data_IF_959126562637
#
_entry.id   IF_959126562637
#
_cell.length_a   1.000
_cell.length_b   1.000
_cell.length_c   1.000
_cell.angle_alpha   90.00
_cell.angle_beta   90.00
_cell.angle_gamma   90.00
#
_symmetry.space_group_name_H-M   'P 1'
#
loop_
_entity.id
_entity.type
_entity.pdbx_description
1 polymer ?
#
# COMPACT_ATOMS: atom_id res chain seq x y z
N UNK A 1 -4.17 5.66 10.00
CA UNK A 1 -5.76 5.79 10.33
C UNK A 1 -6.56 6.72 9.54
N UNK A 2 -6.85 6.63 8.52
CA UNK A 2 -7.94 7.06 7.90
C UNK A 2 -9.25 7.25 8.39
N UNK A 3 -9.46 8.15 9.22
CA UNK A 3 -10.75 8.10 9.75
C UNK A 3 -11.66 8.96 9.18
N UNK A 4 -13.00 8.47 8.54
CA UNK A 4 -14.01 9.17 7.75
C UNK A 4 -13.99 10.56 7.44
N UNK A 5 -14.02 10.82 6.41
CA UNK A 5 -14.72 12.41 6.22
C UNK A 5 -13.45 13.50 6.44
N UNK A 6 -12.99 13.34 7.54
CA UNK A 6 -12.01 14.56 7.80
C UNK A 6 -10.73 14.27 7.19
N UNK A 7 -9.79 13.29 7.34
CA UNK A 7 -8.83 12.79 6.22
C UNK A 7 -8.65 12.90 4.82
N UNK A 8 -9.90 12.62 4.24
CA UNK A 8 -9.85 12.41 3.12
C UNK A 8 -10.41 14.09 1.99
N UNK A 9 -10.86 14.75 3.01
CA UNK A 9 -10.38 16.57 2.47
C UNK A 9 -9.26 16.67 2.97
N UNK A 10 -8.50 16.31 3.65
CA UNK A 10 -7.10 16.55 3.77
C UNK A 10 -6.66 16.04 2.72
N UNK A 11 -6.59 14.99 2.18
CA UNK A 11 -6.00 14.02 1.34
C UNK A 11 -5.60 14.72 -0.11
N UNK A 12 -7.34 15.04 -0.21
CA UNK A 12 -7.86 15.76 -1.43
C UNK A 12 -7.20 16.90 -1.77
N UNK A 13 -6.96 17.86 -1.08
CA UNK A 13 -6.31 19.52 -1.16
C UNK A 13 -4.96 19.21 -0.94
N UNK A 14 -4.35 18.43 0.11
CA UNK A 14 -2.54 18.43 -0.15
C UNK A 14 -2.52 18.19 -1.88
N UNK A 15 -2.96 17.16 -2.11
CA UNK A 15 -2.92 16.07 -3.45
C UNK A 15 -3.37 17.61 -4.76
N UNK A 16 -3.76 18.02 -4.71
CA UNK A 16 -4.34 19.03 -5.39
C UNK A 16 -3.30 20.38 -5.15
N UNK A 17 -2.97 20.51 -4.16
CA UNK A 17 -1.56 21.57 -4.17
C UNK A 17 -0.21 21.37 -4.54
N UNK A 18 0.04 19.55 -4.73
CA UNK A 18 1.43 19.16 -4.80
C UNK A 18 0.70 19.37 -6.55
N UNK A 19 0.17 18.67 -7.31
CA UNK A 19 -0.54 19.04 -8.35
C UNK A 19 -0.12 20.75 -8.90
N UNK A 20 -0.51 21.51 -8.33
CA UNK A 20 -0.45 22.87 -8.49
C UNK A 20 0.98 23.07 -8.98
N UNK A 21 1.76 22.71 -8.34
CA UNK A 21 3.08 22.85 -8.12
C UNK A 21 3.64 21.77 -9.92
N UNK A 22 3.02 21.48 -10.44
CA UNK A 22 3.56 20.29 -11.63
C UNK A 22 3.91 19.54 -11.37
N UNK A 23 3.86 18.80 -9.98
CA UNK A 23 4.80 17.19 -9.44
C UNK A 23 2.58 16.18 -9.85
N UNK A 24 3.38 15.09 -9.91
CA UNK A 24 2.53 13.83 -9.49
C UNK A 24 2.12 13.68 -8.07
N UNK A 25 0.79 13.66 -7.90
CA UNK A 25 0.11 13.14 -6.44
C UNK A 25 0.01 11.99 -6.63
N UNK A 26 -0.19 11.08 -5.78
CA UNK A 26 -0.38 9.24 -5.33
C UNK A 26 -1.00 9.50 -4.28
N UNK A 27 -2.19 9.80 -4.09
CA UNK A 27 -2.87 9.41 -2.57
C UNK A 27 -3.27 7.67 -2.24
N UNK A 28 -2.65 7.63 -0.90
CA UNK A 28 -3.11 6.64 -0.81
C UNK A 28 -4.65 6.60 -0.04
N UNK A 29 -4.79 4.81 -0.60
CA UNK A 29 -6.75 4.64 -0.52
C UNK A 29 -6.36 3.36 0.21
N UNK A 30 -7.04 3.25 1.53
CA UNK A 30 -7.38 2.34 2.25
C UNK A 30 -8.87 1.43 2.35
N UNK A 31 -8.65 0.00 2.56
CA UNK A 31 -9.73 -0.92 2.08
C UNK A 31 -10.84 -1.04 3.60
N UNK A 32 -10.09 -0.61 4.61
CA UNK A 32 -10.34 -1.33 5.86
C UNK A 32 -11.39 -0.24 6.36
N UNK A 33 -12.86 -0.53 6.61
CA UNK A 33 -13.77 0.15 7.02
C UNK A 33 -14.94 0.80 5.99
N UNK A 34 -14.10 0.46 4.69
CA UNK A 34 -14.75 1.55 3.50
C UNK A 34 -15.97 0.62 3.33
N UNK A 35 -16.59 1.22 2.53
CA UNK A 35 -17.77 0.57 1.66
C UNK A 35 -17.41 0.97 0.20
N UNK A 36 -18.16 0.06 -0.90
CA UNK A 36 -18.19 0.30 -1.81
C UNK A 36 -18.88 1.47 -2.83
N UNK A 37 -19.83 2.41 -2.14
CA UNK A 37 -20.24 3.27 -2.34
C UNK A 37 -19.16 4.56 -1.87
N UNK A 38 -18.07 4.36 -0.29
CA UNK A 38 -17.72 5.29 -0.26
C UNK A 38 -16.21 5.89 -1.22
N UNK A 39 -15.47 4.32 -1.71
CA UNK A 39 -14.78 4.25 -1.90
C UNK A 39 -14.88 4.51 -3.94
N UNK A 40 -16.10 4.76 -4.48
CA UNK A 40 -16.57 4.62 -5.82
C UNK A 40 -16.97 6.67 -5.21
N UNK A 41 -17.62 7.23 -4.68
CA UNK A 41 -16.92 8.87 -4.40
C UNK A 41 -15.99 9.20 -4.68
N UNK A 42 -14.76 8.38 -3.66
CA UNK A 42 -13.39 8.78 -3.80
C UNK A 42 -13.00 9.21 -5.08
N UNK A 43 -12.96 8.26 -5.80
CA UNK A 43 -12.71 7.96 -6.93
C UNK A 43 -13.13 8.70 -8.14
N UNK A 44 -14.52 9.16 -8.00
CA UNK A 44 -15.10 10.08 -8.69
C UNK A 44 -14.55 11.58 -8.22
N UNK A 45 -14.32 11.82 -7.31
CA UNK A 45 -13.82 13.17 -6.56
C UNK A 45 -11.87 13.34 -7.15
N UNK A 46 -11.33 12.26 -7.26
CA UNK A 46 -9.85 12.22 -7.96
C UNK A 46 -9.99 12.12 -9.46
N UNK A 47 -11.18 11.53 -10.19
CA UNK A 47 -11.03 12.01 -11.58
C UNK A 47 -11.38 13.09 -11.91
N UNK A 48 -12.32 13.95 -11.18
CA UNK A 48 -12.56 15.15 -11.12
C UNK A 48 -11.56 16.44 -11.19
N UNK A 49 -10.37 16.26 -10.18
CA UNK A 49 -9.64 16.87 -9.78
C UNK A 49 -8.62 16.24 -10.72
N UNK A 50 -8.61 15.17 -11.74
CA UNK A 50 -7.41 15.13 -12.44
C UNK A 50 -6.36 13.89 -11.53
N UNK A 51 -6.37 13.59 -10.73
CA UNK A 51 -6.03 12.53 -10.00
C UNK A 51 -6.12 10.66 -10.67
N UNK A 52 -5.30 10.60 -11.33
CA UNK A 52 -5.18 8.76 -11.86
C UNK A 52 -4.68 8.42 -11.39
N UNK A 53 -3.44 8.42 -10.19
CA UNK A 53 -2.81 7.52 -10.29
C UNK A 53 -2.59 7.21 -8.15
N UNK A 54 -2.80 6.38 -7.99
CA UNK A 54 -3.40 6.23 -6.21
C UNK A 54 -2.02 4.44 -5.49
N UNK A 55 -1.77 4.39 -4.27
CA UNK A 55 -1.64 4.04 -3.88
C UNK A 55 -2.23 3.20 -3.28
N UNK A 56 -2.67 1.66 -3.42
CA UNK A 56 -3.82 1.16 -2.33
C UNK A 56 -2.82 0.35 -1.49
N UNK A 57 -4.07 0.33 -0.49
CA UNK A 57 -3.16 -0.45 1.09
C UNK A 57 -4.69 -1.21 1.32
N UNK A 58 -4.70 -1.98 2.47
CA UNK A 58 -5.38 -2.75 3.26
C UNK A 58 -5.74 -1.61 4.23
N UNK A 59 -4.84 -1.15 4.65
CA UNK A 59 -4.83 -0.31 6.24
C UNK A 59 -4.86 -1.43 7.13
N UNK A 60 -4.99 -0.34 8.22
CA UNK A 60 -4.56 -0.84 9.91
C UNK A 60 -6.20 -1.49 10.42
N UNK A 61 -6.07 -2.93 11.11
CA UNK A 61 -6.90 -3.16 11.38
C UNK A 61 -7.59 -2.07 12.57
N UNK A 62 -9.22 -1.98 12.63
CA UNK A 62 -9.72 -1.05 13.61
C UNK A 62 -8.90 -1.19 14.85
N UNK A 63 -8.95 -0.53 15.74
CA UNK A 63 -8.66 -0.41 17.20
C UNK A 63 -10.29 -0.33 17.59
N UNK A 64 -11.58 -1.43 18.06
CA UNK A 64 -12.22 -1.39 18.36
C UNK A 64 -13.65 -2.06 17.59
N UNK A 65 -14.93 -1.74 17.74
CA UNK A 65 -16.15 -2.41 17.35
C UNK A 65 -16.04 -1.98 16.00
N UNK A 66 -15.42 -2.28 15.11
CA UNK A 66 -15.78 -1.58 13.49
C UNK A 66 -15.57 -2.83 12.74
N UNK A 67 -16.30 -3.01 11.36
CA UNK A 67 -16.03 -4.02 10.64
C UNK A 67 -15.33 -3.80 9.89
N UNK A 68 -14.75 -4.93 9.29
CA UNK A 68 -13.66 -5.14 8.02
C UNK A 68 -14.11 -4.33 6.98
N UNK A 69 -15.20 -4.11 6.98
CA UNK A 69 -16.06 -3.20 5.43
C UNK A 69 -16.13 -3.86 4.25
N UNK A 70 -16.26 -3.78 2.88
CA UNK A 70 -16.33 -4.18 1.81
C UNK A 70 -14.88 -4.67 1.08
N UNK A 71 -13.87 -4.32 2.06
CA UNK A 71 -12.30 -4.77 1.16
C UNK A 71 -11.23 -5.19 2.54
N UNK A 72 -11.90 -6.55 3.06
CA UNK A 72 -11.13 -6.98 4.10
C UNK A 72 -9.68 -6.89 3.46
N UNK A 73 -8.89 -7.15 2.12
CA UNK A 73 -7.74 -7.19 1.77
C UNK A 73 -7.89 -6.16 0.76
N UNK A 74 -6.29 -5.94 0.44
CA UNK A 74 -6.13 -4.69 -0.66
C UNK A 74 -6.50 -5.33 -1.91
N UNK A 75 -5.96 -6.25 -1.84
CA UNK A 75 -6.74 -7.63 -3.65
C UNK A 75 -8.12 -7.18 -3.92
N UNK A 76 -9.02 -7.05 -3.21
CA UNK A 76 -10.29 -6.87 -3.01
C UNK A 76 -10.57 -5.21 -3.45
N UNK A 77 -10.07 -4.54 -2.75
CA UNK A 77 -10.10 -2.82 -3.26
C UNK A 77 -9.60 -2.71 -4.66
N UNK A 78 -8.22 -3.21 -5.02
CA UNK A 78 -7.55 -3.44 -6.51
C UNK A 78 -8.63 -3.53 -7.55
N UNK A 79 -9.28 -5.01 -7.31
CA UNK A 79 -10.35 -5.89 -8.09
C UNK A 79 -11.52 -4.14 -8.30
N UNK A 80 -11.95 -3.98 -7.38
CA UNK A 80 -13.41 -3.03 -7.54
C UNK A 80 -12.42 -1.55 -8.38
N UNK A 81 -11.19 -1.18 -7.88
CA UNK A 81 -10.93 -0.06 -8.88
C UNK A 81 -11.26 -0.03 -10.29
N UNK A 82 -10.53 -1.39 -10.62
CA UNK A 82 -10.30 -1.86 -12.39
C UNK A 82 -11.51 -1.85 -12.37
N UNK A 83 -12.41 -2.61 -11.94
CA UNK A 83 -14.02 -2.79 -12.70
C UNK A 83 -14.18 -1.35 -12.49
N UNK A 84 -14.37 -0.51 -11.80
CA UNK A 84 -15.06 0.70 -11.89
C UNK A 84 -14.60 1.86 -12.61
N UNK A 85 -13.48 1.83 -12.55
CA UNK A 85 -12.55 2.85 -13.24
C UNK A 85 -11.21 2.52 -13.65
N UNK A 86 -11.20 1.67 -15.24
CA UNK A 86 -9.74 0.98 -15.66
C UNK A 86 -8.54 2.23 -15.52
N UNK A 87 -8.92 3.40 -15.99
CA UNK A 87 -8.32 4.64 -16.04
C UNK A 87 -7.00 4.70 -14.87
N UNK A 88 -7.67 4.33 -13.51
CA UNK A 88 -6.37 4.12 -12.44
C UNK A 88 -5.40 3.47 -12.80
N UNK A 89 -4.41 4.29 -12.44
CA UNK A 89 -3.03 3.26 -12.35
C UNK A 89 -2.97 3.29 -10.84
N UNK A 90 -2.60 2.19 -10.56
CA UNK A 90 -2.37 1.61 -9.36
C UNK A 90 -1.00 1.16 -8.87
N UNK A 91 -0.98 1.79 -7.85
CA UNK A 91 0.47 1.04 -6.71
C UNK A 91 0.13 0.23 -5.59
N UNK A 92 1.38 -0.72 -5.47
CA UNK A 92 0.69 -1.72 -4.41
C UNK A 92 2.38 -1.80 -3.26
N UNK A 93 1.72 -1.95 -2.23
CA UNK A 93 2.62 -2.24 -1.34
C UNK A 93 3.71 -3.72 -1.32
N UNK A 94 4.77 -3.81 -1.57
CA UNK A 94 5.77 -5.25 -1.34
C UNK A 94 6.54 -5.04 -0.33
N UNK A 95 6.52 -6.64 0.49
CA UNK A 95 7.35 -6.98 1.86
C UNK A 95 8.83 -7.42 1.46
N UNK A 96 9.78 -7.04 1.16
CA UNK A 96 11.08 -7.95 0.92
C UNK A 96 11.28 -8.80 2.18
N UNK A 97 10.77 -8.82 3.24
CA UNK A 97 11.39 -9.65 4.21
C UNK A 97 10.09 -11.08 4.29
N UNK A 98 8.98 -10.39 4.82
CA UNK A 98 7.40 -11.02 5.16
C UNK A 98 6.72 -9.49 5.66
N UNK A 99 5.52 -9.75 5.51
CA UNK A 99 4.26 -8.88 6.03
C UNK A 99 4.00 -9.46 7.37
N UNK A 100 4.19 -8.60 8.47
CA UNK A 100 4.05 -9.10 10.00
C UNK A 100 2.67 -10.15 9.74
N UNK A 101 1.38 -10.03 9.25
CA UNK A 101 0.34 -10.74 9.55
C UNK A 101 0.34 -12.16 8.17
N UNK A 102 1.35 -12.02 7.71
CA UNK A 102 1.92 -13.22 6.56
C UNK A 102 1.92 -14.35 7.15
N UNK A 103 1.25 -15.64 6.71
CA UNK A 103 1.00 -17.44 7.39
C UNK A 103 2.62 -17.71 7.28
N UNK A 104 3.12 -17.00 5.98
CA UNK A 104 4.48 -17.29 5.59
C UNK A 104 4.85 -16.62 4.59
N UNK A 105 6.48 -16.22 4.25
CA UNK A 105 6.89 -15.60 3.51
C UNK A 105 6.53 -16.19 1.93
N UNK A 106 6.08 -17.30 1.43
CA UNK A 106 5.67 -17.57 0.48
C UNK A 106 3.94 -17.01 0.13
N UNK A 107 3.06 -17.35 1.15
CA UNK A 107 1.68 -16.49 1.44
C UNK A 107 1.79 -15.20 0.87
N UNK A 108 2.52 -14.61 1.85
CA UNK A 108 2.99 -13.03 1.26
C UNK A 108 2.95 -13.01 0.03
N UNK A 109 4.25 -13.38 -1.09
CA UNK A 109 4.49 -13.33 -2.24
C UNK A 109 3.56 -13.95 -2.97
N UNK A 110 2.80 -14.72 -2.56
CA UNK A 110 1.56 -14.85 -3.20
C UNK A 110 0.57 -14.55 -3.53
N UNK A 111 0.22 -12.94 -2.33
CA UNK A 111 -0.93 -12.19 -1.98
C UNK A 111 -0.09 -11.23 -3.01
N UNK A 112 1.14 -10.86 -2.83
CA UNK A 112 1.74 -9.87 -4.13
C UNK A 112 1.16 -9.95 -5.40
N UNK A 113 1.68 -11.64 -5.91
CA UNK A 113 1.42 -11.77 -7.22
C UNK A 113 -0.49 -11.65 -8.07
N UNK A 114 -1.02 -12.16 -6.49
CA UNK A 114 -2.55 -12.08 -6.72
C UNK A 114 -2.31 -10.90 -6.82
N UNK A 115 -2.31 -9.39 -6.30
CA UNK A 115 -2.33 -7.87 -6.65
C UNK A 115 -1.87 -7.56 -8.23
N UNK A 116 -0.74 -8.05 -8.20
CA UNK A 116 0.12 -7.45 -9.38
C UNK A 116 -1.27 -8.53 -10.84
N UNK A 117 -1.55 -9.88 -10.63
CA UNK A 117 -2.40 -9.74 -11.83
C UNK A 117 -3.92 -9.34 -11.46
N UNK A 118 -4.40 -8.47 -10.37
CA UNK A 118 -5.51 -8.18 -10.27
C UNK A 118 -5.56 -6.79 -11.13
N UNK A 119 -4.37 -6.17 -11.73
CA UNK A 119 -4.09 -4.90 -12.64
C UNK A 119 -3.48 -3.62 -11.89
N UNK A 120 -2.60 -4.61 -10.87
CA UNK A 120 -1.36 -3.46 -10.80
C UNK A 120 -0.33 -3.09 -11.68
N UNK A 121 0.16 -1.78 -11.27
CA UNK A 121 0.49 -1.00 -12.34
C UNK A 121 2.41 -0.83 -11.77
N UNK A 122 2.75 -0.71 -10.75
CA UNK A 122 3.46 -0.75 -10.02
C UNK A 122 3.56 -1.52 -8.42
N UNK A 123 4.86 -1.39 -7.78
CA UNK A 123 4.98 -1.86 -6.66
C UNK A 123 5.71 -1.00 -5.78
N UNK A 124 5.73 -1.05 -4.51
CA UNK A 124 7.10 0.03 -3.68
C UNK A 124 6.99 -0.65 -2.46
N UNK A 125 7.80 -0.88 -2.31
CA UNK A 125 8.67 -2.06 -0.96
C UNK A 125 8.55 -1.20 0.58
N UNK A 126 7.94 -2.34 1.13
CA UNK A 126 8.20 -1.44 2.71
C UNK A 126 9.82 -1.20 2.64
N UNK A 127 10.45 -0.35 3.76
CA UNK A 127 11.44 -0.14 3.90
C UNK A 127 12.20 -1.12 4.52
N UNK A 128 13.53 -1.44 4.41
CA UNK A 128 14.16 -3.07 4.66
C UNK A 128 15.57 -1.92 5.09
N UNK A 129 16.56 -2.37 5.93
CA UNK A 129 18.00 -2.39 6.32
C UNK A 129 18.97 -3.41 5.58
N UNK A 130 18.72 -4.15 5.71
CA UNK A 130 20.01 -5.27 4.59
C UNK A 130 19.18 -4.87 3.16
N UNK A 131 20.32 -4.93 2.23
CA UNK A 131 19.50 -4.62 0.89
C UNK A 131 19.57 -5.98 -0.01
N UNK A 132 20.29 -7.08 0.56
CA UNK A 132 19.62 -8.91 0.35
C UNK A 132 18.14 -9.09 0.62
N UNK A 133 17.42 -8.30 1.17
CA UNK A 133 16.17 -8.62 1.04
C UNK A 133 15.32 -8.75 0.00
N UNK A 134 15.81 -6.92 -0.39
CA UNK A 134 15.43 -6.42 -1.88
C UNK A 134 15.96 -7.30 -3.21
N UNK A 135 17.05 -7.65 -2.67
CA UNK A 135 17.49 -8.29 -4.36
C UNK A 135 16.90 -9.60 -4.09
N UNK A 136 16.55 -10.38 -3.54
CA UNK A 136 16.09 -12.11 -2.61
C UNK A 136 14.47 -11.89 -3.59
N UNK A 137 13.81 -10.47 -3.16
CA UNK A 137 12.58 -10.34 -3.36
C UNK A 137 12.33 -9.79 -5.24
N UNK A 138 13.10 -9.06 -5.54
CA UNK A 138 13.40 -8.94 -7.24
C UNK A 138 13.63 -10.32 -7.88
N UNK A 139 14.64 -11.22 -7.07
CA UNK A 139 15.04 -12.59 -8.06
C UNK A 139 13.69 -13.34 -8.31
N UNK A 140 12.68 -13.23 -7.25
CA UNK A 140 11.48 -13.88 -6.90
C UNK A 140 10.42 -13.42 -8.26
N UNK A 141 10.50 -12.07 -8.47
CA UNK A 141 10.03 -11.22 -9.06
C UNK A 141 10.26 -11.40 -10.55
N UNK A 142 11.57 -11.87 -10.81
CA UNK A 142 12.21 -12.22 -12.34
C UNK A 142 11.69 -13.82 -12.85
N UNK A 143 11.54 -14.59 -11.38
CA UNK A 143 11.28 -15.93 -11.55
C UNK A 143 9.71 -16.28 -12.22
N UNK A 144 9.11 -15.31 -11.64
CA UNK A 144 7.41 -15.42 -11.96
C UNK A 144 7.31 -14.28 -13.13
N UNK A 145 8.47 -13.37 -13.98
CA UNK A 145 8.03 -12.87 -14.73
C UNK A 145 7.27 -11.70 -14.34
N UNK A 146 7.58 -10.73 -13.42
CA UNK A 146 6.87 -9.83 -13.13
C UNK A 146 7.06 -8.43 -13.94
N UNK A 147 6.69 -7.78 -14.67
CA UNK A 147 6.86 -7.03 -15.49
C UNK A 147 6.51 -5.19 -14.91
N UNK A 148 5.84 -5.11 -13.90
CA UNK A 148 5.69 -4.03 -13.67
C UNK A 148 6.85 -3.11 -12.35
N UNK A 149 7.41 -1.95 -12.37
CA UNK A 149 8.14 -1.37 -11.74
C UNK A 149 8.25 -1.98 -10.20
N UNK A 150 8.66 -2.10 -9.47
CA UNK A 150 9.34 -2.30 -8.03
C UNK A 150 10.33 -1.62 -7.22
N UNK A 151 9.93 -0.45 -6.50
CA UNK A 151 10.49 0.33 -6.13
C UNK A 151 11.39 -0.16 -4.95
N UNK A 152 12.52 0.43 -4.16
CA UNK A 152 12.59 0.14 -3.23
C UNK A 152 12.27 1.40 -2.41
N UNK A 153 11.54 0.71 -0.75
CA UNK A 153 11.39 2.00 -0.02
C UNK A 153 12.44 2.30 0.54
N UNK A 154 12.90 3.30 0.61
CA UNK A 154 14.20 3.67 1.60
C UNK A 154 13.89 4.90 3.04
N UNK A 155 13.85 4.25 4.26
CA UNK A 155 14.08 5.36 5.14
C UNK A 155 15.32 5.57 6.11
N UNK A 156 15.67 7.06 5.88
CA UNK A 156 16.84 7.83 6.16
C UNK A 156 16.56 7.70 7.47
N UNK A 157 17.68 7.10 8.13
CA UNK A 157 17.63 7.15 9.49
C UNK A 157 17.96 8.59 9.91
N UNK A 158 17.83 9.49 10.47
CA UNK A 158 17.42 11.15 10.90
C UNK A 158 17.74 10.43 12.87
N UNK A 159 16.57 9.93 13.79
CA UNK A 159 16.99 9.62 14.89
C UNK A 159 17.06 8.46 15.34
N UNK A 160 17.36 7.57 16.35
CA UNK A 160 17.25 6.35 16.98
C UNK A 160 15.94 6.14 17.35
N UNK A 161 15.04 6.86 17.75
CA UNK A 161 14.03 6.76 18.46
C UNK A 161 12.40 6.62 17.33
N UNK A 162 13.01 7.12 16.04
CA UNK A 162 12.04 6.61 14.89
C UNK A 162 12.11 5.91 14.54
N UNK A 163 13.35 5.14 14.70
CA UNK A 163 14.06 3.85 13.98
C UNK A 163 13.00 2.60 14.96
N UNK A 164 13.11 3.08 16.47
CA UNK A 164 12.73 1.96 16.89
C UNK A 164 10.94 2.13 17.25
N UNK A 165 10.59 3.46 16.74
CA UNK A 165 9.03 3.11 16.94
C UNK A 165 8.62 2.46 15.36
N UNK A 166 9.15 3.00 14.90
CA UNK A 166 8.68 1.70 13.46
C UNK A 166 8.96 0.56 13.44
N UNK A 167 10.51 -0.48 14.00
CA UNK A 167 10.43 -1.08 14.30
C UNK A 167 9.89 -1.98 15.29
N UNK A 168 9.25 -1.38 16.02
CA UNK A 168 8.06 -1.79 16.91
C UNK A 168 7.11 -2.39 16.60
N UNK A 169 6.49 -1.89 15.55
CA UNK A 169 5.13 -2.35 14.51
C UNK A 169 5.79 -3.19 13.66
N UNK A 170 6.70 -4.27 13.78
CA UNK A 170 6.79 -5.06 12.70
C UNK A 170 8.07 -6.06 13.52
N UNK A 171 7.44 -6.81 14.18
CA UNK A 171 7.50 -8.10 14.66
C UNK A 171 9.28 -8.56 13.75
N UNK A 172 10.15 -8.08 13.92
CA UNK A 172 11.23 -9.42 13.39
C UNK A 172 11.27 -11.18 14.35
N UNK A 173 11.07 -11.88 13.16
CA UNK A 173 11.48 -12.88 14.24
C UNK A 173 12.95 -12.97 14.50
N UNK A 174 12.96 -13.49 16.27
CA UNK A 174 13.98 -13.67 16.93
C UNK A 174 14.64 -13.03 17.38
N UNK A 175 14.49 -12.71 18.82
CA UNK A 175 15.15 -12.00 19.90
C UNK A 175 15.52 -13.38 20.72
N UNK A 176 16.52 -14.43 20.09
CA UNK A 176 17.11 -15.21 21.05
C UNK A 176 18.47 -14.67 21.64
N UNK A 177 18.98 -13.69 22.32
CA UNK A 177 19.93 -12.97 22.83
C UNK A 177 19.97 -11.92 23.22
N UNK A 178 19.83 -11.98 24.62
CA UNK A 178 19.57 -11.26 25.81
C UNK A 178 19.22 -12.05 27.15
#
# INVERSE_FOLDING_TARGET
>A
MERGGSTRKGTLETCTSIMSLGQKAYPHLSGIGASKASIKEILNDYKEQGLTNIVTLRGDLPSGIGGLGDFPYALDLIKFIKKEEENFSIEISAYPEVHPDAESENADFENFLNKVSAGADGAITQFFFEEDSYFKFMDKCEKEQISIPVVPGIMPIHDSEALIRMAKNFPSSNSSLA
#
